data_IF_270732651301
#
_entry.id   IF_270732651301
#
_cell.length_a   1.000
_cell.length_b   1.000
_cell.length_c   1.000
_cell.angle_alpha   90.00
_cell.angle_beta   90.00
_cell.angle_gamma   90.00
#
_symmetry.space_group_name_H-M   'P 1'
#
loop_
_entity.id
_entity.type
_entity.pdbx_description
1 polymer ?
#
# COMPACT_ATOMS: atom_id res chain seq x y z
N UNK A 1 -12.75 -17.05 7.54
CA UNK A 1 -13.06 -16.16 8.47
C UNK A 1 -13.36 -14.98 7.88
N UNK A 2 -14.95 -14.43 8.11
CA UNK A 2 -14.90 -13.26 8.37
C UNK A 2 -15.12 -12.58 9.56
N UNK A 3 -14.28 -11.45 9.40
CA UNK A 3 -14.21 -10.45 9.98
C UNK A 3 -15.21 -9.08 10.25
N UNK A 4 -16.19 -8.76 11.09
CA UNK A 4 -17.20 -8.32 11.00
C UNK A 4 -16.42 -6.68 11.59
N UNK A 5 -16.51 -5.98 11.06
CA UNK A 5 -16.48 -3.96 11.50
C UNK A 5 -17.15 -3.48 11.98
N UNK A 6 -18.23 -4.08 12.45
CA UNK A 6 -19.77 -3.89 12.89
C UNK A 6 -18.93 -2.50 14.61
N UNK A 7 -18.09 -3.23 15.07
CA UNK A 7 -17.62 -2.20 16.07
C UNK A 7 -16.44 -1.15 15.75
N UNK A 8 -16.12 -1.24 14.61
CA UNK A 8 -15.06 -0.33 14.07
C UNK A 8 -15.65 1.61 14.15
N UNK A 9 -14.64 2.63 15.10
CA UNK A 9 -15.05 3.45 15.15
C UNK A 9 -14.80 4.41 13.94
N UNK A 10 -13.94 3.67 13.02
CA UNK A 10 -13.54 4.63 11.92
C UNK A 10 -14.25 3.72 10.85
N UNK A 11 -15.25 3.00 10.46
CA UNK A 11 -16.22 2.00 9.69
C UNK A 11 -16.76 3.25 8.55
N UNK A 12 -16.35 4.71 8.63
CA UNK A 12 -16.76 5.61 7.43
C UNK A 12 -15.20 6.68 7.65
N UNK A 13 -14.39 6.37 7.51
CA UNK A 13 -12.73 6.86 7.27
C UNK A 13 -12.39 6.55 6.04
N UNK A 14 -11.73 7.21 5.22
CA UNK A 14 -11.24 7.42 4.42
C UNK A 14 -9.55 6.10 4.47
N UNK A 15 -9.90 5.10 3.13
CA UNK A 15 -8.47 4.27 3.30
C UNK A 15 -8.38 4.32 1.77
N UNK A 16 -6.48 3.98 1.74
CA UNK A 16 -6.34 3.78 0.50
C UNK A 16 -5.92 2.66 0.20
N UNK A 17 -6.35 1.30 -0.26
CA UNK A 17 -5.77 0.60 -0.42
C UNK A 17 -5.37 0.08 -1.76
N UNK A 18 -3.71 -0.64 -1.27
CA UNK A 18 -2.66 -0.73 -2.42
C UNK A 18 -2.76 -2.28 -2.75
N UNK A 19 -2.76 -2.80 -4.11
CA UNK A 19 -2.30 -4.07 -4.59
C UNK A 19 -1.25 -4.13 -5.81
N UNK A 20 0.08 -5.01 -4.99
CA UNK A 20 1.13 -4.81 -5.51
C UNK A 20 1.19 -6.10 -6.40
N UNK A 21 1.30 -6.27 -7.72
CA UNK A 21 1.46 -7.74 -8.17
C UNK A 21 3.36 -7.52 -8.99
N UNK A 22 4.00 -8.54 -8.92
CA UNK A 22 5.31 -8.99 -9.15
C UNK A 22 5.35 -10.15 -9.96
N UNK A 23 5.94 -10.05 -10.76
CA UNK A 23 6.58 -11.59 -11.44
C UNK A 23 7.65 -12.07 -10.74
N UNK A 24 7.53 -12.90 -10.61
CA UNK A 24 9.39 -13.12 -9.87
C UNK A 24 9.92 -13.54 -11.43
N UNK A 25 11.52 -14.52 -11.15
CA UNK A 25 12.71 -14.39 -12.26
C UNK A 25 11.42 -16.05 -13.00
N UNK A 26 10.77 -16.45 -12.50
CA UNK A 26 9.73 -17.75 -13.31
C UNK A 26 8.91 -17.22 -14.32
N UNK A 27 8.34 -15.97 -14.09
CA UNK A 27 7.46 -14.95 -14.43
C UNK A 27 6.01 -15.52 -13.55
N UNK A 28 6.22 -16.06 -12.76
CA UNK A 28 4.91 -16.35 -11.80
C UNK A 28 4.35 -14.87 -10.63
N UNK A 29 3.03 -14.44 -11.12
CA UNK A 29 2.72 -12.94 -10.54
C UNK A 29 2.43 -13.08 -8.89
N UNK A 30 3.24 -13.18 -8.27
CA UNK A 30 2.68 -12.86 -6.95
C UNK A 30 1.96 -11.62 -6.67
N UNK A 31 1.04 -11.45 -5.43
CA UNK A 31 0.29 -10.35 -5.30
C UNK A 31 0.25 -10.32 -3.68
N UNK A 32 0.60 -8.87 -3.01
CA UNK A 32 0.48 -8.76 -2.11
C UNK A 32 -0.36 -6.94 -1.93
N UNK A 33 -1.34 -6.96 -0.51
CA UNK A 33 -2.20 -5.79 -0.57
C UNK A 33 -2.10 -5.14 1.15
N UNK A 34 -2.08 -3.91 1.03
CA UNK A 34 -1.71 -3.51 2.08
C UNK A 34 -3.24 -1.96 2.22
N UNK A 35 -3.26 -1.62 3.48
CA UNK A 35 -4.29 -0.61 3.25
C UNK A 35 -3.68 0.78 4.19
N UNK A 36 -3.87 1.84 4.31
CA UNK A 36 -3.57 2.98 4.90
C UNK A 36 -4.05 4.04 4.68
N UNK A 37 -4.29 4.93 5.98
CA UNK A 37 -5.13 5.93 6.25
C UNK A 37 -4.32 7.12 5.57
N UNK A 38 -5.12 8.24 4.74
CA UNK A 38 -4.91 9.11 4.60
C UNK A 38 -3.49 9.32 4.47
N UNK A 39 -3.26 9.91 6.16
CA UNK A 39 -1.63 10.34 6.56
C UNK A 39 -0.63 9.55 6.24
N UNK A 40 -0.94 8.13 6.59
CA UNK A 40 0.40 7.41 6.10
C UNK A 40 0.30 7.03 4.23
N UNK A 41 -0.60 7.31 3.27
CA UNK A 41 -0.27 7.58 2.26
C UNK A 41 0.21 8.83 1.74
N UNK A 42 0.16 10.17 2.79
CA UNK A 42 0.71 11.29 2.33
C UNK A 42 2.04 10.98 2.29
N UNK A 43 2.49 10.16 3.79
CA UNK A 43 3.87 9.89 3.91
C UNK A 43 4.88 9.12 2.85
N UNK A 44 3.95 8.04 2.74
CA UNK A 44 4.23 6.98 2.01
C UNK A 44 4.86 7.53 -0.05
N UNK A 45 3.77 8.22 -0.15
CA UNK A 45 4.14 9.64 -1.04
C UNK A 45 5.27 10.43 -0.94
N UNK A 46 5.46 10.84 -0.36
CA UNK A 46 6.96 11.59 0.14
C UNK A 46 8.30 10.39 0.08
N UNK A 47 7.87 9.76 0.99
CA UNK A 47 9.17 8.53 0.99
C UNK A 47 9.65 7.83 -0.26
N UNK A 48 8.15 7.55 -1.31
CA UNK A 48 8.51 6.99 -2.05
C UNK A 48 9.00 8.11 -3.41
N UNK A 49 9.33 8.98 -3.21
CA UNK A 49 9.68 10.29 -4.28
C UNK A 49 11.22 10.54 -3.64
N UNK A 50 11.33 10.74 -2.53
CA UNK A 50 13.13 10.07 -2.18
C UNK A 50 13.66 8.86 -2.86
N UNK A 51 12.80 7.57 -2.66
CA UNK A 51 13.51 6.58 -3.18
C UNK A 51 13.87 6.70 -4.50
N UNK A 52 12.83 7.47 -5.42
CA UNK A 52 12.71 7.43 -6.87
C UNK A 52 13.94 8.38 -6.92
N UNK A 53 14.31 9.44 -6.37
CA UNK A 53 15.69 10.29 -6.24
C UNK A 53 16.81 9.44 -6.04
N UNK A 54 16.64 8.45 -5.19
CA UNK A 54 18.15 7.93 -5.21
C UNK A 54 17.98 6.81 -6.15
N UNK A 55 17.23 6.38 -6.72
CA UNK A 55 17.35 5.30 -7.64
C UNK A 55 17.79 5.89 -9.13
N UNK A 56 17.56 7.28 -9.48
CA UNK A 56 17.70 8.16 -10.66
C UNK A 56 19.11 8.11 -10.54
N UNK A 57 20.12 8.23 -9.33
CA UNK A 57 21.59 8.86 -8.85
C UNK A 57 22.78 8.01 -9.46
N UNK A 58 21.66 7.04 -9.70
CA UNK A 58 22.97 5.41 -10.21
C UNK A 58 22.94 5.06 -11.35
#
# INVERSE_FOLDING_TARGET
MAVSSDSCRSLKYPYVAVMLKVADDSGQVKKKSFEMTIPQFQNFYRQFKEIAAVIETV
#
